data_IF_483714027976
#
_entry.id   IF_483714027976
#
_cell.length_a   1.000
_cell.length_b   1.000
_cell.length_c   1.000
_cell.angle_alpha   90.00
_cell.angle_beta   90.00
_cell.angle_gamma   90.00
#
_symmetry.space_group_name_H-M   'P 1'
#
loop_
_entity.id
_entity.type
_entity.pdbx_description
1 polymer ?
#
# COMPACT_ATOMS: atom_id res chain seq x y z
N UNK A 1 5.73 9.08 10.79
CA UNK A 1 7.05 9.06 10.02
C UNK A 1 7.78 8.33 8.56
N UNK A 2 7.27 7.96 7.97
CA UNK A 2 7.32 7.23 6.79
C UNK A 2 7.19 8.61 5.46
N UNK A 3 6.42 9.46 5.60
CA UNK A 3 6.41 10.56 5.01
C UNK A 3 7.19 11.78 5.48
N UNK A 4 8.16 11.43 6.38
CA UNK A 4 9.64 12.69 6.82
C UNK A 4 10.63 12.47 5.21
N UNK A 5 11.30 13.42 5.03
CA UNK A 5 12.27 13.14 4.05
C UNK A 5 13.71 12.76 4.83
N UNK A 6 13.82 11.54 4.37
CA UNK A 6 15.62 11.01 5.00
C UNK A 6 16.68 11.38 3.60
N UNK A 7 17.54 11.45 3.89
CA UNK A 7 18.61 11.40 3.31
C UNK A 7 18.60 10.08 2.79
N UNK A 8 19.51 9.75 2.10
CA UNK A 8 19.77 8.48 0.96
C UNK A 8 20.55 8.02 1.74
N UNK A 9 20.22 6.40 2.08
CA UNK A 9 21.14 5.21 2.76
C UNK A 9 20.70 4.51 4.05
N UNK A 10 19.22 6.17 4.32
CA UNK A 10 18.62 5.76 5.87
C UNK A 10 17.42 4.38 5.09
N UNK A 11 17.55 3.65 6.15
CA UNK A 11 16.45 2.17 5.83
C UNK A 11 15.32 3.19 6.84
N UNK A 12 13.87 3.10 6.44
CA UNK A 12 12.95 3.69 7.16
C UNK A 12 12.15 2.65 8.08
N UNK A 13 12.50 1.56 7.76
CA UNK A 13 11.70 0.49 8.40
C UNK A 13 12.43 0.20 9.72
N UNK A 14 13.87 0.34 9.54
CA UNK A 14 14.36 0.67 10.88
C UNK A 14 13.54 2.05 12.07
N UNK A 15 14.19 3.21 11.23
CA UNK A 15 13.62 4.35 11.68
C UNK A 15 12.37 4.45 12.11
N UNK A 16 11.30 3.72 11.68
CA UNK A 16 9.58 3.75 11.51
C UNK A 16 9.73 2.52 12.91
N UNK A 17 11.11 1.89 13.16
CA UNK A 17 10.32 0.44 14.00
C UNK A 17 9.64 -0.76 13.35
N UNK A 18 9.30 -0.69 12.11
CA UNK A 18 9.04 -1.52 11.10
C UNK A 18 9.53 -2.77 11.24
N UNK A 19 8.90 -4.00 11.38
CA UNK A 19 9.16 -5.04 10.81
C UNK A 19 9.18 -5.90 8.92
N UNK A 20 10.94 -5.93 8.68
CA UNK A 20 10.41 -6.50 7.52
C UNK A 20 10.24 -7.91 7.51
N UNK A 21 9.18 -8.00 6.33
CA UNK A 21 9.18 -9.58 6.07
C UNK A 21 10.27 -9.92 4.98
N UNK A 22 10.09 -11.34 4.59
CA UNK A 22 10.57 -11.57 3.36
C UNK A 22 10.09 -11.79 2.13
N UNK A 23 10.16 -11.44 0.95
CA UNK A 23 9.16 -11.05 -0.23
C UNK A 23 9.32 -13.05 -0.84
N UNK A 24 8.45 -13.33 -1.59
CA UNK A 24 9.00 -14.85 -2.25
C UNK A 24 9.15 -14.17 -3.66
N UNK A 25 8.57 -13.42 -4.34
CA UNK A 25 8.43 -13.37 -6.01
C UNK A 25 9.44 -11.85 -6.35
N UNK A 26 9.76 -11.05 -5.42
CA UNK A 26 10.64 -9.99 -4.86
C UNK A 26 11.78 -9.78 -4.41
N UNK A 27 12.70 -8.95 -4.90
CA UNK A 27 13.98 -9.17 -3.76
C UNK A 27 13.69 -8.22 -3.05
N UNK A 28 12.88 -7.22 -2.79
CA UNK A 28 12.41 -6.10 -1.44
C UNK A 28 11.81 -6.74 -0.61
N UNK A 29 11.93 -6.55 0.47
CA UNK A 29 10.72 -6.77 2.05
C UNK A 29 9.98 -6.05 1.91
N UNK A 30 8.57 -6.81 2.45
CA UNK A 30 7.08 -5.99 2.93
C UNK A 30 7.16 -5.73 4.32
N UNK A 31 6.07 -4.64 4.39
CA UNK A 31 5.99 -4.54 6.14
C UNK A 31 5.25 -6.09 6.60
N UNK A 32 6.10 -6.70 7.24
CA UNK A 32 5.90 -7.79 7.93
C UNK A 32 4.28 -7.96 8.58
N UNK A 33 3.85 -7.07 9.25
CA UNK A 33 2.15 -7.14 9.71
C UNK A 33 1.35 -6.46 9.01
N UNK A 34 1.39 -5.97 7.73
CA UNK A 34 0.41 -5.39 6.98
C UNK A 34 -0.06 -6.64 7.38
N UNK A 35 -1.91 -6.75 7.25
CA UNK A 35 -2.85 -7.60 6.61
C UNK A 35 -2.57 -8.31 5.54
N UNK A 36 -2.55 -7.17 4.41
CA UNK A 36 -2.11 -7.80 3.03
C UNK A 36 -1.04 -7.01 2.59
N UNK A 37 -0.45 -7.90 1.53
CA UNK A 37 0.65 -7.19 0.51
C UNK A 37 0.45 -7.38 -0.78
N UNK A 38 1.12 -6.71 -1.78
CA UNK A 38 1.76 -6.88 -3.15
C UNK A 38 2.84 -6.54 -3.46
N UNK A 39 3.46 -7.97 -3.66
CA UNK A 39 5.18 -7.93 -4.21
C UNK A 39 4.94 -7.92 -5.75
N UNK A 40 5.62 -6.17 -6.19
CA UNK A 40 5.14 -6.10 -7.86
C UNK A 40 6.52 -6.15 -8.18
N UNK A 41 6.49 -6.18 -9.54
CA UNK A 41 7.59 -5.73 -10.11
C UNK A 41 7.53 -4.55 -10.97
N UNK A 42 8.41 -3.58 -11.29
CA UNK A 42 8.27 -2.69 -12.34
C UNK A 42 7.82 -2.67 -13.56
N UNK A 43 6.81 -2.07 -14.23
CA UNK A 43 5.97 -2.21 -15.08
C UNK A 43 6.63 -0.80 -15.80
N UNK A 44 6.43 0.31 -15.60
CA UNK A 44 6.88 1.80 -15.91
C UNK A 44 6.39 2.90 -14.93
N UNK A 45 6.94 3.80 -15.44
CA UNK A 45 6.88 5.05 -14.75
C UNK A 45 6.77 6.68 -15.74
N UNK A 46 6.03 6.77 -15.01
CA UNK A 46 5.62 8.20 -15.71
C UNK A 46 5.58 9.25 -14.87
N UNK A 47 6.05 10.86 -15.24
CA UNK A 47 6.52 11.70 -14.62
C UNK A 47 5.14 12.69 -15.07
N UNK A 48 4.77 12.89 -14.03
CA UNK A 48 3.39 13.84 -13.63
C UNK A 48 4.17 15.55 -14.27
N UNK A 49 3.14 16.44 -14.53
CA UNK A 49 3.02 17.53 -14.99
C UNK A 49 3.86 18.58 -13.68
N UNK A 50 4.35 19.23 -14.19
CA UNK A 50 5.22 20.35 -12.66
C UNK A 50 4.13 20.70 -12.10
N UNK A 51 4.20 20.67 -10.79
CA UNK A 51 2.98 21.81 -9.97
C UNK A 51 3.93 23.13 -10.26
N UNK A 52 2.75 24.29 -9.26
CA UNK A 52 3.54 25.53 -9.58
C UNK A 52 4.45 26.13 -8.83
N UNK A 53 5.07 24.88 -7.97
CA UNK A 53 6.27 24.78 -7.42
C UNK A 53 7.73 24.57 -8.64
N UNK A 54 7.75 23.75 -9.09
CA UNK A 54 8.23 23.50 -10.09
C UNK A 54 9.06 22.04 -9.93
N UNK A 55 8.11 21.65 -8.72
CA UNK A 55 8.46 20.09 -8.40
C UNK A 55 7.52 19.04 -9.45
N UNK A 56 7.79 17.75 -10.04
CA UNK A 56 7.09 16.91 -10.48
C UNK A 56 7.19 15.76 -9.50
N UNK A 57 6.04 14.88 -10.23
CA UNK A 57 5.71 13.78 -9.02
C UNK A 57 5.99 12.90 -10.14
N UNK A 58 5.88 11.55 -9.66
CA UNK A 58 6.11 10.18 -10.62
C UNK A 58 5.28 9.11 -10.04
N UNK A 59 4.59 8.94 -11.37
CA UNK A 59 3.54 7.52 -10.83
C UNK A 59 4.77 6.38 -11.04
N UNK A 60 4.47 5.59 -10.54
CA UNK A 60 4.93 3.99 -10.69
C UNK A 60 3.74 3.35 -10.82
N UNK A 61 3.90 2.34 -11.64
CA UNK A 61 3.03 1.20 -11.71
C UNK A 61 3.80 -0.01 -11.52
N UNK A 62 3.12 -1.16 -11.25
CA UNK A 62 4.08 -2.55 -11.28
C UNK A 62 2.59 -3.31 -11.31
N UNK A 63 3.36 -4.59 -11.82
CA UNK A 63 2.97 -6.21 -11.87
C UNK A 63 2.90 -6.46 -10.61
N UNK A 64 1.80 -7.07 -10.02
CA UNK A 64 1.56 -8.27 -8.99
C UNK A 64 1.96 -9.46 -9.76
N UNK A 65 3.16 -9.18 -8.67
CA UNK A 65 3.66 -10.84 -9.12
C UNK A 65 3.30 -12.22 -7.58
N UNK A 66 3.08 -11.84 -6.88
CA UNK A 66 2.74 -12.17 -5.47
C UNK A 66 1.91 -11.32 -4.31
N UNK A 67 0.70 -11.89 -3.76
CA UNK A 67 0.32 -11.31 -2.34
C UNK A 67 0.37 -12.48 -1.16
N UNK A 68 0.32 -11.66 -0.42
CA UNK A 68 0.47 -12.14 0.95
C UNK A 68 -0.88 -11.69 1.79
N UNK A 69 -1.81 -12.58 2.19
CA UNK A 69 -2.43 -12.05 3.07
C UNK A 69 -2.78 -12.90 4.17
N UNK A 70 -3.16 -11.96 5.51
CA UNK A 70 -3.11 -12.93 6.74
C UNK A 70 -4.40 -13.70 6.48
N UNK A 71 -4.29 -14.85 7.23
CA UNK A 71 -5.53 -15.48 7.57
C UNK A 71 -6.82 -15.20 8.14
N UNK A 72 -6.62 -14.27 9.16
CA UNK A 72 -6.84 -13.71 10.28
C UNK A 72 -8.49 -12.79 9.26
N UNK A 73 -7.52 -11.93 8.26
CA UNK A 73 -8.31 -11.10 7.37
C UNK A 73 -9.92 -11.56 5.91
N UNK A 74 -9.54 -13.05 6.15
CA UNK A 74 -10.06 -13.73 5.30
C UNK A 74 -11.95 -14.42 5.83
N UNK A 75 -12.66 -14.33 5.64
CA UNK A 75 -13.96 -15.26 5.66
C UNK A 75 -14.61 -15.60 4.01
N UNK A 76 -15.14 -16.80 4.46
CA UNK A 76 -16.22 -17.01 3.17
C UNK A 76 -15.08 -17.11 1.79
N UNK A 77 -13.47 -16.88 1.91
CA UNK A 77 -12.51 -17.28 0.90
C UNK A 77 -12.12 -16.01 0.41
N UNK A 78 -13.13 -15.05 0.80
CA UNK A 78 -13.07 -13.37 0.51
C UNK A 78 -11.97 -12.54 1.43
N UNK A 79 -11.29 -11.44 0.90
CA UNK A 79 -10.83 -10.58 2.12
C UNK A 79 -12.16 -9.56 2.69
N UNK A 80 -12.10 -9.85 3.71
CA UNK A 80 -13.19 -9.20 4.75
C UNK A 80 -12.72 -7.72 4.75
N UNK A 81 -13.23 -6.65 4.06
CA UNK A 81 -12.48 -5.51 4.46
C UNK A 81 -13.00 -4.67 5.95
N UNK A 82 -13.74 -5.35 6.17
CA UNK A 82 -14.00 -4.59 7.88
C UNK A 82 -13.25 -5.75 8.98
N UNK A 83 -12.85 -7.02 8.89
CA UNK A 83 -11.45 -6.66 9.59
C UNK A 83 -10.43 -6.33 9.11
N UNK A 84 -10.21 -6.15 7.78
CA UNK A 84 -8.61 -5.61 7.64
C UNK A 84 -8.40 -3.96 7.40
N UNK A 85 -9.90 -3.57 7.26
CA UNK A 85 -10.32 -1.88 8.18
C UNK A 85 -8.95 -0.85 7.23
N UNK A 86 -8.47 -1.27 6.14
CA UNK A 86 -7.75 -0.08 5.57
C UNK A 86 -7.85 1.16 5.35
N UNK A 87 -6.90 2.34 5.79
CA UNK A 87 -6.72 3.35 5.92
C UNK A 87 -7.02 4.41 4.65
N UNK A 88 -7.96 5.01 4.41
CA UNK A 88 -8.28 5.95 2.88
C UNK A 88 -7.22 7.14 3.52
N UNK A 89 -6.75 7.77 2.96
CA UNK A 89 -6.09 9.17 3.06
C UNK A 89 -7.08 10.32 2.18
N UNK A 90 -7.72 11.09 2.85
CA UNK A 90 -8.74 12.39 2.28
C UNK A 90 -8.19 13.89 2.18
N UNK A 91 -8.62 14.26 1.87
CA UNK A 91 -8.16 15.77 1.75
C UNK A 91 -7.69 16.28 3.15
N UNK A 92 -7.07 17.36 3.40
CA UNK A 92 -5.90 18.20 4.34
C UNK A 92 -5.11 17.45 5.11
N UNK A 93 -5.48 16.92 6.27
CA UNK A 93 -4.81 15.97 7.51
C UNK A 93 -5.75 14.92 7.88
N UNK A 94 -6.73 14.83 7.05
CA UNK A 94 -8.19 13.49 7.63
C UNK A 94 -7.90 12.51 6.69
N UNK A 95 -8.09 11.02 7.93
CA UNK A 95 -8.21 9.96 7.20
C UNK A 95 -9.55 9.09 7.82
N UNK A 96 -9.85 8.20 7.10
CA UNK A 96 -10.98 7.25 6.96
C UNK A 96 -10.68 5.98 7.23
N UNK A 97 -11.50 5.03 7.83
CA UNK A 97 -10.88 3.72 7.69
C UNK A 97 -12.62 2.97 7.56
N UNK A 98 -12.76 1.85 6.36
CA UNK A 98 -13.91 1.30 6.34
C UNK A 98 -14.32 0.48 7.40
N UNK A 99 -15.68 0.92 7.92
CA UNK A 99 -16.13 0.35 9.20
C UNK A 99 -17.17 -0.82 8.56
N UNK A 100 -18.00 -0.51 7.25
CA UNK A 100 -18.95 -1.12 6.90
C UNK A 100 -18.77 -1.57 5.80
N UNK A 101 -19.84 -2.02 5.17
CA UNK A 101 -19.69 -2.52 3.62
C UNK A 101 -21.05 -2.82 3.22
N UNK A 102 -21.14 -2.21 1.77
CA UNK A 102 -22.73 -2.15 1.02
C UNK A 102 -22.51 -3.00 -0.32
N UNK A 103 -23.23 -3.63 -0.76
CA UNK A 103 -23.25 -3.94 -2.38
C UNK A 103 -24.42 -3.22 -3.28
N UNK A 104 -24.00 -2.97 -4.30
CA UNK A 104 -24.92 -2.71 -5.56
C UNK A 104 -24.64 -3.89 -6.15
N UNK A 105 -26.03 -4.71 -7.02
CA UNK A 105 -26.23 -5.68 -7.61
C UNK A 105 -26.01 -5.08 -9.24
N UNK A 106 -24.64 -5.29 -9.89
CA UNK A 106 -24.69 -5.04 -11.32
C UNK A 106 -26.32 -4.80 -12.02
N UNK A 107 -26.76 -4.11 -12.92
CA UNK A 107 -27.90 -4.38 -13.78
C UNK A 107 -27.27 -5.45 -14.80
N UNK A 108 -27.87 -6.57 -15.30
CA UNK A 108 -27.81 -7.14 -16.33
C UNK A 108 -27.61 -6.22 -17.31
#
# INVERSE_FOLDING_TARGET
ITSKNFPRGINEFEKAGIKMGQSKTVSVPYVKFAPASLECTLWKTLNLPENSNGSCSTMIIGIVTGINIENSVIRDGKIDVTLYQPIARLGYSDYSRIEELFSIKRPD
#
